data_IF_961466196293
#
_entry.id   IF_961466196293
#
_cell.length_a   1.000
_cell.length_b   1.000
_cell.length_c   1.000
_cell.angle_alpha   90.00
_cell.angle_beta   90.00
_cell.angle_gamma   90.00
#
_symmetry.space_group_name_H-M   'P 1'
#
loop_
_entity.id
_entity.type
_entity.pdbx_description
1 polymer ?
#
# COMPACT_ATOMS: atom_id res chain seq x y z
N UNK A 1 -36.42 0.06 16.97
CA UNK A 1 -35.61 -1.44 15.93
C UNK A 1 -34.59 -1.51 17.00
N UNK A 2 -34.07 -2.51 17.28
CA UNK A 2 -32.57 -2.96 17.79
C UNK A 2 -31.93 -2.63 16.88
N UNK A 3 -30.23 -1.59 16.71
CA UNK A 3 -29.55 -2.08 15.55
C UNK A 3 -28.74 -3.25 16.46
N UNK A 4 -28.71 -4.54 15.55
CA UNK A 4 -27.74 -5.51 15.46
C UNK A 4 -25.60 -4.79 15.68
N UNK A 5 -25.31 -3.92 15.24
CA UNK A 5 -24.33 -3.12 14.77
C UNK A 5 -24.25 -1.84 16.17
N UNK A 6 -23.05 -1.41 16.50
CA UNK A 6 -22.91 0.02 17.03
C UNK A 6 -23.12 0.63 15.84
N UNK A 7 -23.63 1.83 16.61
CA UNK A 7 -23.74 3.10 15.53
C UNK A 7 -22.77 3.75 15.62
N UNK A 8 -22.29 4.36 14.09
CA UNK A 8 -21.39 5.50 13.89
C UNK A 8 -20.93 6.36 15.23
N UNK A 9 -20.12 6.75 15.71
CA UNK A 9 -19.12 7.84 16.76
C UNK A 9 -19.85 9.52 16.40
N UNK A 10 -19.97 9.67 14.82
CA UNK A 10 -20.22 10.56 13.80
C UNK A 10 -21.90 10.86 13.94
N UNK A 11 -22.76 9.50 14.59
CA UNK A 11 -23.91 9.44 13.50
C UNK A 11 -24.37 8.97 12.47
N UNK A 12 -25.07 8.12 12.34
CA UNK A 12 -25.76 7.60 11.26
C UNK A 12 -25.51 8.83 9.69
N UNK A 13 -24.29 8.87 9.12
CA UNK A 13 -24.27 9.49 7.84
C UNK A 13 -24.77 8.49 6.40
N UNK A 14 -25.75 9.74 5.76
CA UNK A 14 -25.89 9.55 4.39
C UNK A 14 -26.05 10.95 3.44
N UNK A 15 -26.11 10.17 2.41
CA UNK A 15 -25.37 11.71 1.45
C UNK A 15 -24.79 11.74 0.27
N UNK A 16 -24.53 12.42 -0.63
CA UNK A 16 -24.22 12.42 -2.07
C UNK A 16 -22.76 12.99 -1.88
N UNK A 17 -21.71 12.62 -2.17
CA UNK A 17 -20.16 13.74 -2.45
C UNK A 17 -19.97 14.13 -4.01
N UNK A 18 -19.59 14.88 -4.56
CA UNK A 18 -18.75 14.99 -5.98
C UNK A 18 -17.34 14.12 -5.87
N UNK A 19 -17.18 13.05 -6.02
CA UNK A 19 -15.90 12.57 -6.81
C UNK A 19 -15.78 12.95 -8.05
N UNK A 20 -14.59 14.14 -8.25
CA UNK A 20 -14.39 14.09 -9.60
C UNK A 20 -13.77 12.49 -9.99
N UNK A 21 -14.59 12.00 -10.84
CA UNK A 21 -14.09 10.93 -12.11
C UNK A 21 -12.31 11.40 -12.20
N UNK A 22 -11.91 10.66 -11.72
CA UNK A 22 -10.35 11.33 -12.20
C UNK A 22 -10.24 11.37 -13.58
N UNK A 23 -9.71 12.61 -13.71
CA UNK A 23 -9.17 12.96 -15.26
C UNK A 23 -8.66 11.83 -16.25
N UNK A 24 -9.37 10.62 -16.36
CA UNK A 24 -8.68 9.13 -16.45
C UNK A 24 -9.65 9.08 -18.25
N UNK A 25 -9.85 10.17 -18.73
CA UNK A 25 -10.01 9.83 -20.48
C UNK A 25 -9.55 11.23 -21.00
N UNK A 26 -8.68 10.64 -22.24
CA UNK A 26 -8.77 11.85 -23.19
C UNK A 26 -9.37 12.74 -23.43
N UNK A 27 -8.95 14.05 -23.16
CA UNK A 27 -9.66 15.29 -24.02
C UNK A 27 -10.08 15.12 -25.36
N UNK A 28 -11.52 14.73 -24.56
CA UNK A 28 -13.08 15.21 -25.64
C UNK A 28 -13.16 16.42 -24.49
N UNK A 29 -13.15 17.48 -25.40
CA UNK A 29 -13.42 19.46 -24.63
C UNK A 29 -14.69 19.00 -24.37
N UNK A 30 -15.97 18.38 -23.99
CA UNK A 30 -16.83 18.60 -23.48
C UNK A 30 -18.08 17.69 -22.48
N UNK A 31 -16.82 17.39 -21.69
CA UNK A 31 -17.14 16.04 -20.41
C UNK A 31 -16.65 16.28 -18.90
N UNK A 32 -16.90 16.70 -18.44
CA UNK A 32 -16.29 16.99 -16.70
C UNK A 32 -17.67 16.55 -16.23
N UNK A 33 -17.76 14.68 -16.42
CA UNK A 33 -18.72 13.89 -15.66
C UNK A 33 -18.24 14.31 -14.66
N UNK A 34 -18.15 14.98 -13.31
CA UNK A 34 -18.56 15.02 -12.00
C UNK A 34 -19.09 13.73 -11.88
N UNK A 35 -19.14 12.60 -11.10
CA UNK A 35 -19.82 11.81 -10.42
C UNK A 35 -19.99 12.26 -9.39
N UNK A 36 -21.49 11.81 -9.28
CA UNK A 36 -22.02 11.95 -8.05
C UNK A 36 -22.19 10.52 -7.12
N UNK A 37 -21.47 10.89 -6.06
CA UNK A 37 -21.09 9.22 -5.27
C UNK A 37 -22.02 9.13 -4.26
N UNK A 38 -23.00 8.22 -3.74
CA UNK A 38 -23.64 8.02 -2.76
C UNK A 38 -23.09 7.44 -1.61
N UNK A 39 -23.03 8.05 -0.55
CA UNK A 39 -22.10 7.69 0.59
C UNK A 39 -23.44 7.17 1.63
N UNK A 40 -23.00 6.17 2.32
CA UNK A 40 -23.72 5.66 3.39
C UNK A 40 -23.03 4.78 4.56
N UNK A 41 -22.75 5.27 6.06
CA UNK A 41 -22.03 5.77 6.77
C UNK A 41 -23.20 4.99 7.92
N UNK A 42 -23.30 3.58 7.90
CA UNK A 42 -25.19 2.92 8.59
C UNK A 42 -24.20 2.59 9.77
N UNK A 43 -22.99 2.09 10.39
CA UNK A 43 -22.37 1.02 11.35
C UNK A 43 -20.83 0.85 11.38
N UNK A 44 -20.62 0.42 12.46
CA UNK A 44 -19.32 0.25 12.64
C UNK A 44 -18.65 -1.29 12.42
N UNK A 45 -18.78 -1.62 10.71
CA UNK A 45 -18.37 -2.51 10.23
C UNK A 45 -17.25 -3.47 10.81
N UNK A 46 -15.82 -2.87 11.33
CA UNK A 46 -14.87 -3.43 12.32
C UNK A 46 -15.27 -4.03 13.27
N UNK A 47 -16.62 -3.80 14.50
CA UNK A 47 -17.42 -4.66 15.14
C UNK A 47 -18.07 -5.49 14.99
N UNK A 48 -18.35 -5.83 13.63
CA UNK A 48 -18.66 -7.10 13.47
C UNK A 48 -18.07 -8.04 13.05
N UNK A 49 -16.83 -7.93 12.03
CA UNK A 49 -15.15 -8.44 12.08
C UNK A 49 -15.05 -9.34 13.08
N UNK A 50 -14.99 -8.68 14.31
CA UNK A 50 -14.06 -8.84 15.55
C UNK A 50 -15.03 -9.69 16.44
N UNK A 51 -16.50 -9.30 16.20
CA UNK A 51 -17.69 -9.80 17.38
C UNK A 51 -18.44 -10.54 16.88
N UNK A 52 -18.68 -11.17 15.41
CA UNK A 52 -19.42 -11.92 14.30
C UNK A 52 -19.86 -13.05 15.34
N UNK A 53 -18.91 -13.61 16.07
CA UNK A 53 -19.31 -14.95 16.74
C UNK A 53 -20.44 -14.94 18.21
N UNK A 54 -20.79 -13.21 18.22
CA UNK A 54 -21.68 -12.52 19.44
C UNK A 54 -22.56 -11.81 19.00
N UNK A 55 -22.70 -11.96 17.99
CA UNK A 55 -23.72 -10.97 16.58
C UNK A 55 -25.69 -11.40 17.46
N UNK A 56 -26.00 -12.17 17.50
CA UNK A 56 -26.98 -13.30 17.51
C UNK A 56 -27.28 -13.14 19.65
N UNK A 57 -26.04 -12.85 19.87
CA UNK A 57 -25.90 -13.21 21.53
C UNK A 57 -26.78 -11.66 22.03
N UNK A 58 -26.12 -10.92 21.38
CA UNK A 58 -26.23 -9.74 22.01
C UNK A 58 -27.85 -8.96 21.40
N UNK A 59 -28.11 -9.89 20.37
CA UNK A 59 -29.48 -9.86 19.80
C UNK A 59 -30.86 -10.07 20.79
N UNK A 60 -30.50 -11.38 20.88
CA UNK A 60 -31.89 -12.08 21.23
C UNK A 60 -31.42 -13.43 22.49
N UNK A 61 -30.55 -13.21 22.61
CA UNK A 61 -29.85 -14.15 23.55
C UNK A 61 -29.08 -15.48 23.08
N UNK A 62 -29.44 -16.01 21.59
CA UNK A 62 -28.79 -16.99 21.22
C UNK A 62 -27.55 -17.22 20.63
N UNK A 63 -26.60 -18.55 20.95
CA UNK A 63 -25.22 -18.29 20.91
C UNK A 63 -25.47 -17.87 19.03
N UNK A 64 -24.09 -17.36 18.91
CA UNK A 64 -23.86 -16.79 17.32
C UNK A 64 -23.22 -17.52 16.94
N UNK A 65 -22.69 -18.32 15.48
CA UNK A 65 -21.65 -18.75 15.05
C UNK A 65 -20.42 -19.47 15.32
N UNK A 66 -20.07 -20.56 15.50
CA UNK A 66 -18.66 -20.80 15.57
C UNK A 66 -17.72 -20.14 14.41
N UNK A 67 -16.70 -19.38 15.10
CA UNK A 67 -16.10 -18.49 14.27
C UNK A 67 -14.56 -18.73 14.12
N UNK A 68 -13.85 -19.05 13.46
CA UNK A 68 -12.30 -19.05 13.17
C UNK A 68 -11.84 -18.18 12.52
N UNK A 69 -11.41 -16.77 12.87
CA UNK A 69 -10.96 -15.68 11.91
C UNK A 69 -9.31 -16.14 12.22
N UNK A 70 -9.21 -15.84 10.96
CA UNK A 70 -7.44 -16.26 10.27
C UNK A 70 -7.03 -14.43 9.66
N UNK A 71 -6.12 -13.76 9.54
CA UNK A 71 -5.30 -12.87 8.92
C UNK A 71 -3.90 -13.35 8.53
N UNK A 72 -3.72 -12.96 7.14
CA UNK A 72 -2.47 -13.07 7.11
C UNK A 72 -1.27 -11.99 7.27
N UNK A 73 -2.16 -11.02 7.55
CA UNK A 73 -1.25 -9.40 7.67
C UNK A 73 -1.68 -8.25 8.60
N UNK A 74 -2.31 -8.85 9.74
CA UNK A 74 -3.26 -7.99 10.55
C UNK A 74 -2.60 -7.79 11.85
N UNK A 75 -1.26 -8.06 12.55
CA UNK A 75 -0.82 -7.82 13.48
C UNK A 75 -0.01 -6.39 13.51
N UNK A 76 -0.38 -5.30 13.01
CA UNK A 76 0.30 -4.12 12.89
C UNK A 76 -0.11 -3.09 14.10
N UNK A 77 0.00 -3.06 14.90
CA UNK A 77 -0.82 -2.43 15.87
C UNK A 77 -1.53 -0.94 15.81
N UNK A 78 -0.71 0.01 15.49
CA UNK A 78 -1.26 1.28 15.02
C UNK A 78 -1.89 1.16 13.78
N UNK A 79 -2.08 0.46 12.75
CA UNK A 79 -2.45 0.47 11.59
C UNK A 79 -4.30 -0.18 11.76
N UNK A 80 -4.76 1.43 11.80
CA UNK A 80 -6.52 1.33 11.68
C UNK A 80 -6.63 0.23 10.68
N UNK A 81 -6.06 0.39 9.23
CA UNK A 81 -6.56 -0.43 8.11
C UNK A 81 -6.22 -2.02 8.39
N UNK A 82 -5.50 -2.21 9.09
CA UNK A 82 -4.65 -3.76 8.72
C UNK A 82 -5.09 -4.47 10.59
N UNK A 83 -4.82 -3.67 11.03
CA UNK A 83 -4.77 -4.19 12.64
C UNK A 83 -5.88 -4.98 12.89
N UNK A 84 -6.47 -6.42 13.18
CA UNK A 84 -7.34 -7.13 13.85
C UNK A 84 -7.09 -7.50 15.10
N UNK A 85 -7.05 -6.88 15.84
CA UNK A 85 -7.38 -7.20 17.89
C UNK A 85 -5.80 -8.23 18.02
N UNK A 86 -6.53 -9.17 19.34
CA UNK A 86 -5.46 -9.43 20.03
C UNK A 86 -5.14 -10.97 19.45
N UNK A 87 -4.53 -11.40 18.88
CA UNK A 87 -4.96 -13.12 18.33
C UNK A 87 -5.18 -13.95 19.58
N UNK A 88 -5.36 -15.34 19.53
CA UNK A 88 -4.98 -16.22 20.23
C UNK A 88 -4.00 -17.21 19.83
N UNK A 89 -3.51 -16.73 18.94
CA UNK A 89 -2.36 -18.25 18.50
C UNK A 89 -1.68 -17.45 17.14
N UNK A 90 -0.75 -17.53 16.74
CA UNK A 90 0.11 -17.53 15.14
C UNK A 90 0.36 -18.60 14.75
N UNK A 91 0.25 -18.54 13.20
CA UNK A 91 0.93 -19.87 12.08
C UNK A 91 2.52 -19.07 12.18
N UNK A 92 3.42 -20.04 12.82
CA UNK A 92 4.73 -19.68 12.64
C UNK A 92 5.23 -19.80 10.76
N UNK A 93 6.19 -18.50 10.98
CA UNK A 93 6.60 -18.38 9.35
C UNK A 93 7.67 -19.79 9.53
N UNK A 94 7.56 -20.12 7.75
CA UNK A 94 8.72 -21.20 7.40
C UNK A 94 9.94 -20.64 7.30
N UNK A 95 10.72 -21.34 8.14
CA UNK A 95 12.47 -21.19 8.27
C UNK A 95 12.59 -20.91 7.05
N UNK A 96 12.46 -21.38 5.52
CA UNK A 96 12.78 -21.17 4.23
C UNK A 96 12.46 -19.81 3.90
N UNK A 97 11.13 -18.91 4.47
CA UNK A 97 11.14 -17.56 4.12
C UNK A 97 11.65 -16.76 4.93
N UNK A 98 12.06 -17.20 6.26
CA UNK A 98 12.81 -16.48 7.03
C UNK A 98 14.07 -15.53 6.84
N UNK A 99 14.49 -16.81 6.07
CA UNK A 99 16.19 -17.01 5.34
C UNK A 99 16.08 -16.33 4.54
N UNK A 100 14.85 -16.89 3.45
CA UNK A 100 15.16 -15.98 2.20
C UNK A 100 15.34 -14.55 2.46
N UNK A 101 13.84 -14.25 3.54
CA UNK A 101 14.19 -12.44 3.68
C UNK A 101 15.38 -12.14 4.06
N UNK A 102 16.12 -12.72 4.93
CA UNK A 102 17.42 -12.51 5.29
C UNK A 102 18.29 -12.16 4.14
N UNK A 103 18.18 -13.26 3.00
CA UNK A 103 18.96 -13.07 1.62
C UNK A 103 18.51 -12.01 0.79
N UNK A 104 17.28 -11.63 1.04
CA UNK A 104 16.88 -10.45 -0.12
C UNK A 104 17.52 -9.12 0.26
N UNK A 105 17.59 -8.01 -0.39
CA UNK A 105 18.27 -6.98 -0.87
C UNK A 105 17.05 -5.72 -0.42
N UNK A 106 17.33 -5.19 0.31
CA UNK A 106 16.35 -3.67 0.06
C UNK A 106 16.86 -1.95 -0.37
N UNK A 107 16.66 -1.68 -0.98
CA UNK A 107 17.93 -0.35 -1.58
C UNK A 107 16.64 1.04 -1.36
N UNK A 108 17.02 1.90 -1.18
CA UNK A 108 16.72 3.34 -1.64
C UNK A 108 17.24 3.76 -2.64
N UNK A 109 16.68 4.10 -3.47
CA UNK A 109 17.52 4.26 -5.48
C UNK A 109 16.86 5.65 -5.81
N UNK A 110 16.76 6.63 -5.38
CA UNK A 110 15.88 7.91 -5.74
C UNK A 110 17.17 8.20 -7.35
N UNK A 111 15.62 8.35 -7.81
CA UNK A 111 16.01 8.83 -9.32
C UNK A 111 16.08 10.54 -9.69
N UNK A 112 16.94 11.19 -10.71
CA UNK A 112 17.55 12.39 -10.86
C UNK A 112 16.57 12.80 -12.52
N UNK A 113 15.91 13.61 -12.34
CA UNK A 113 15.73 14.51 -13.69
C UNK A 113 16.79 14.84 -14.66
N UNK A 114 16.73 15.54 -15.74
CA UNK A 114 17.49 15.83 -16.47
C UNK A 114 17.87 16.84 -16.24
N UNK A 115 17.68 17.91 -14.82
CA UNK A 115 18.05 19.19 -14.36
C UNK A 115 19.04 18.47 -13.12
N UNK A 116 19.59 17.09 -12.63
CA UNK A 116 19.86 16.62 -11.97
C UNK A 116 18.96 16.44 -10.22
N UNK A 117 17.65 17.36 -10.29
CA UNK A 117 17.00 17.26 -9.41
C UNK A 117 16.11 15.91 -8.90
N UNK A 118 15.79 15.29 -7.35
CA UNK A 118 15.21 14.11 -7.53
C UNK A 118 14.21 13.94 -7.86
N UNK A 119 13.46 13.18 -8.39
CA UNK A 119 12.30 13.15 -8.89
C UNK A 119 10.95 12.62 -7.54
N UNK A 120 10.28 13.19 -7.42
CA UNK A 120 8.95 13.33 -6.34
C UNK A 120 7.79 13.12 -6.72
N UNK A 121 7.28 12.39 -6.94
CA UNK A 121 6.04 11.61 -7.41
C UNK A 121 4.85 11.79 -6.82
N UNK A 122 4.78 11.33 -5.33
CA UNK A 122 4.07 11.29 -4.03
C UNK A 122 4.45 12.67 -3.39
N UNK A 123 3.15 13.29 -3.55
CA UNK A 123 2.80 14.88 -2.72
C UNK A 123 2.27 15.58 -3.65
N UNK A 124 3.06 15.49 -5.17
CA UNK A 124 2.96 16.03 -6.25
C UNK A 124 1.37 15.73 -6.89
N UNK A 125 0.59 17.30 -7.60
CA UNK A 125 -0.47 17.38 -7.61
C UNK A 125 -0.97 16.44 -9.46
N UNK A 126 -2.44 15.97 -9.32
CA UNK A 126 -2.14 14.50 -10.11
C UNK A 126 -2.57 15.34 -11.66
N UNK A 127 -2.28 16.42 -12.13
CA UNK A 127 -2.11 16.66 -13.64
C UNK A 127 -0.80 16.12 -13.92
N UNK A 128 0.23 16.91 -12.80
CA UNK A 128 1.28 17.08 -12.81
C UNK A 128 2.21 15.15 -12.93
N UNK A 129 1.15 14.25 -12.43
CA UNK A 129 2.16 13.10 -11.99
C UNK A 129 2.34 12.20 -13.20
N UNK A 130 1.63 12.38 -14.64
CA UNK A 130 1.96 11.54 -15.86
C UNK A 130 3.52 12.11 -16.52
N UNK A 131 3.39 13.33 -16.55
CA UNK A 131 4.96 13.66 -16.64
C UNK A 131 6.79 13.01 -16.02
N UNK A 132 6.08 13.61 -14.36
CA UNK A 132 6.82 12.67 -13.45
C UNK A 132 7.33 10.95 -13.45
N UNK A 133 6.03 10.47 -14.20
CA UNK A 133 6.01 9.08 -14.36
C UNK A 133 6.87 8.66 -15.71
N UNK A 134 7.13 9.64 -16.61
CA UNK A 134 7.86 9.29 -17.76
C UNK A 134 8.85 9.49 -17.24
N UNK A 135 9.48 10.81 -16.72
CA UNK A 135 11.22 10.94 -16.27
C UNK A 135 11.79 10.15 -15.63
N UNK A 136 10.77 9.49 -14.40
CA UNK A 136 11.21 8.25 -13.58
C UNK A 136 11.71 7.07 -14.35
N UNK A 137 10.69 6.60 -15.49
CA UNK A 137 10.44 5.71 -16.40
C UNK A 137 11.73 5.42 -17.22
N UNK A 138 12.18 7.25 -17.43
CA UNK A 138 13.46 7.50 -18.71
C UNK A 138 14.41 7.18 -17.21
N UNK A 139 14.73 8.10 -16.62
CA UNK A 139 15.95 7.84 -15.41
C UNK A 139 16.34 6.32 -15.27
N UNK A 140 15.15 5.31 -15.25
CA UNK A 140 14.92 4.39 -14.85
C UNK A 140 15.56 2.98 -15.78
N UNK A 141 15.59 3.67 -17.17
CA UNK A 141 16.00 2.83 -18.08
C UNK A 141 17.24 3.27 -18.89
N UNK A 142 17.59 4.43 -18.18
CA UNK A 142 18.83 5.03 -18.68
C UNK A 142 18.97 5.15 -20.73
N UNK A 143 20.16 5.20 -21.29
CA UNK A 143 20.27 4.51 -22.88
C UNK A 143 19.89 3.56 -23.02
N UNK A 144 18.85 3.25 -23.72
CA UNK A 144 17.96 2.45 -24.65
C UNK A 144 18.43 0.98 -23.49
N UNK A 145 18.04 1.34 -21.74
CA UNK A 145 18.23 0.13 -21.06
C UNK A 145 19.72 0.08 -19.91
N UNK A 146 20.82 0.83 -20.54
CA UNK A 146 21.46 0.77 -19.68
C UNK A 146 21.59 1.53 -18.01
N UNK A 147 20.39 2.00 -17.77
CA UNK A 147 20.05 2.21 -16.78
C UNK A 147 19.86 1.29 -15.55
N UNK A 148 19.11 1.58 -14.83
CA UNK A 148 19.07 0.58 -13.10
C UNK A 148 18.28 -0.36 -13.22
N UNK A 149 16.95 -0.40 -14.37
CA UNK A 149 16.31 -1.57 -14.74
C UNK A 149 16.80 -2.70 -15.71
N UNK A 150 17.75 -2.32 -16.78
CA UNK A 150 18.83 -3.03 -17.27
C UNK A 150 19.68 -4.02 -16.82
N UNK A 151 20.08 -3.06 -15.57
CA UNK A 151 21.40 -3.43 -14.88
C UNK A 151 20.81 -4.73 -13.73
N UNK A 152 19.86 -4.42 -13.46
CA UNK A 152 19.27 -5.24 -12.57
C UNK A 152 18.20 -6.77 -13.50
N UNK A 153 17.55 -6.74 -14.25
CA UNK A 153 17.80 -7.44 -15.21
C UNK A 153 19.08 -8.55 -15.88
N UNK A 154 20.07 -8.44 -15.94
CA UNK A 154 21.15 -8.88 -16.43
C UNK A 154 21.92 -9.03 -14.68
N UNK A 155 21.73 -8.75 -13.81
CA UNK A 155 22.41 -9.57 -12.43
C UNK A 155 20.82 -10.49 -12.14
N UNK A 156 19.60 -10.22 -12.13
CA UNK A 156 18.79 -11.53 -11.81
C UNK A 156 19.40 -12.57 -12.92
N UNK A 157 19.42 -12.37 -14.33
CA UNK A 157 19.87 -13.49 -15.43
C UNK A 157 21.11 -13.91 -14.81
N UNK A 158 22.35 -13.24 -14.04
CA UNK A 158 23.43 -13.59 -13.86
C UNK A 158 23.45 -14.49 -12.50
N UNK A 159 22.77 -14.30 -11.35
CA UNK A 159 22.14 -14.83 -10.66
C UNK A 159 21.44 -15.96 -10.68
N UNK A 160 20.09 -16.49 -11.61
CA UNK A 160 19.81 -17.58 -12.64
C UNK A 160 20.37 -18.40 -13.01
N UNK A 161 22.05 -17.97 -13.19
CA UNK A 161 23.00 -18.96 -13.88
C UNK A 161 23.53 -19.73 -12.43
N UNK A 162 24.63 -18.82 -11.80
CA UNK A 162 25.13 -18.92 -10.28
C UNK A 162 24.22 -19.77 -9.38
N UNK A 163 23.16 -19.45 -9.30
CA UNK A 163 22.17 -19.55 -8.02
C UNK A 163 20.89 -20.19 -8.28
N UNK A 164 20.75 -21.38 -9.34
CA UNK A 164 19.42 -21.99 -10.09
C UNK A 164 18.43 -22.22 -9.08
N UNK A 165 18.74 -22.45 -7.75
CA UNK A 165 17.44 -23.27 -6.85
C UNK A 165 16.72 -21.80 -7.13
N UNK A 166 17.68 -20.73 -6.37
CA UNK A 166 16.79 -19.66 -5.65
C UNK A 166 16.52 -18.63 -7.17
N UNK A 167 16.84 -18.17 -8.11
CA UNK A 167 16.59 -17.55 -8.92
C UNK A 167 16.42 -18.46 -10.44
N UNK A 168 16.15 -19.24 -11.09
CA UNK A 168 16.03 -20.01 -12.26
C UNK A 168 14.75 -18.90 -12.90
N UNK A 169 14.77 -19.08 -13.77
CA UNK A 169 13.35 -18.30 -14.48
C UNK A 169 12.70 -17.27 -13.55
N UNK A 170 13.62 -15.79 -13.03
CA UNK A 170 13.15 -14.88 -12.02
C UNK A 170 14.12 -13.98 -12.47
N UNK A 171 14.05 -13.60 -13.93
CA UNK A 171 14.73 -12.58 -14.32
C UNK A 171 13.36 -11.48 -14.83
N UNK A 172 12.60 -10.90 -14.24
CA UNK A 172 11.33 -10.11 -14.15
C UNK A 172 11.56 -9.18 -13.11
N UNK A 173 11.07 -7.91 -13.52
CA UNK A 173 10.65 -7.09 -12.80
C UNK A 173 8.87 -6.44 -12.31
N UNK A 174 9.11 -6.30 -11.01
CA UNK A 174 7.40 -5.30 -11.04
C UNK A 174 7.61 -4.48 -10.59
N UNK A 175 6.84 -3.74 -11.25
CA UNK A 175 6.97 -1.92 -11.06
C UNK A 175 5.38 -1.70 -10.33
N UNK A 176 5.87 -0.96 -8.75
CA UNK A 176 4.50 -0.29 -8.21
C UNK A 176 4.10 0.81 -8.50
N UNK A 177 2.88 1.14 -8.84
CA UNK A 177 2.41 2.21 -8.86
C UNK A 177 1.03 2.07 -8.15
N UNK A 178 0.37 3.96 -7.96
CA UNK A 178 -1.20 3.59 -7.61
C UNK A 178 -2.08 3.30 -7.83
N UNK A 179 -2.35 3.70 -9.45
CA UNK A 179 -3.31 3.18 -10.55
C UNK A 179 -3.02 2.54 -11.91
N UNK A 180 -4.14 2.22 -12.44
CA UNK A 180 -3.84 1.85 -13.59
C UNK A 180 -3.08 2.74 -15.04
N UNK A 181 -3.59 3.72 -14.47
CA UNK A 181 -2.87 4.75 -16.03
C UNK A 181 -1.90 5.04 -15.40
N UNK A 182 -1.46 5.26 -14.36
CA UNK A 182 0.23 5.50 -13.83
C UNK A 182 0.72 4.07 -14.30
N UNK A 183 0.62 3.02 -13.99
CA UNK A 183 0.77 1.48 -14.53
C UNK A 183 0.71 1.71 -16.24
N UNK A 184 0.29 1.91 -17.07
CA UNK A 184 -0.01 2.62 -18.69
C UNK A 184 1.04 3.53 -19.09
N UNK A 185 1.09 4.70 -18.00
CA UNK A 185 2.46 5.86 -18.35
C UNK A 185 3.37 5.61 -18.47
N UNK A 186 3.97 4.70 -17.24
CA UNK A 186 5.42 4.10 -16.97
C UNK A 186 5.72 2.77 -17.85
N UNK A 187 5.04 2.13 -18.45
CA UNK A 187 5.03 0.84 -18.93
C UNK A 187 5.43 1.36 -20.47
N UNK A 188 4.47 2.12 -20.96
CA UNK A 188 4.43 3.11 -22.07
C UNK A 188 5.69 3.78 -22.31
N UNK A 189 6.47 4.54 -21.77
CA UNK A 189 7.57 5.42 -21.47
C UNK A 189 8.38 4.17 -21.58
N UNK A 190 8.54 3.21 -20.61
CA UNK A 190 9.47 2.17 -21.07
C UNK A 190 9.56 1.69 -22.34
N UNK A 191 8.33 1.20 -22.98
CA UNK A 191 8.59 0.50 -24.57
C UNK A 191 8.97 2.11 -25.44
N UNK A 192 8.73 2.81 -25.13
CA UNK A 192 9.62 4.28 -26.07
C UNK A 192 10.89 4.33 -26.28
N UNK A 193 11.67 4.56 -24.44
CA UNK A 193 12.71 4.78 -24.73
C UNK A 193 14.01 3.51 -24.71
N UNK A 194 13.04 2.22 -24.43
CA UNK A 194 14.11 0.65 -24.49
C UNK A 194 13.31 0.06 -25.88
N UNK A 195 13.56 0.22 -26.91
CA UNK A 195 13.16 -0.82 -28.10
C UNK A 195 13.56 -1.98 -28.29
N UNK A 196 14.22 -2.29 -27.42
CA UNK A 196 14.84 -3.67 -27.50
C UNK A 196 14.43 -4.68 -26.39
N UNK A 197 13.08 -3.68 -25.63
CA UNK A 197 12.61 -4.63 -24.70
C UNK A 197 11.24 -4.70 -24.94
N UNK A 198 10.53 -3.79 -25.70
CA UNK A 198 9.08 -3.19 -26.12
C UNK A 198 8.32 -4.10 -25.88
N UNK A 199 8.69 -5.06 -26.81
CA UNK A 199 7.57 -6.48 -26.75
C UNK A 199 7.63 -7.56 -25.40
N UNK A 200 8.31 -7.34 -24.39
CA UNK A 200 8.59 -7.39 -23.12
C UNK A 200 8.00 -6.54 -21.88
N UNK A 201 7.52 -5.84 -22.17
CA UNK A 201 7.14 -4.89 -21.04
C UNK A 201 5.48 -4.54 -21.39
N UNK A 202 4.67 -4.71 -20.10
CA UNK A 202 3.35 -5.24 -19.92
C UNK A 202 2.91 -3.89 -18.78
N UNK A 203 1.78 -3.64 -18.66
CA UNK A 203 1.06 -3.38 -17.74
C UNK A 203 -0.24 -3.72 -17.54
N UNK A 204 -0.69 -3.66 -16.38
CA UNK A 204 -2.27 -4.24 -15.65
C UNK A 204 -3.14 -3.28 -16.44
N UNK A 205 -4.18 -3.98 -16.54
CA UNK A 205 -5.40 -3.46 -16.80
C UNK A 205 -6.78 -3.60 -16.18
N UNK A 206 -7.98 -2.92 -15.97
CA UNK A 206 -9.14 -3.46 -15.48
C UNK A 206 -9.69 -4.53 -16.42
N UNK A 207 -10.02 -5.42 -15.51
CA UNK A 207 -10.93 -6.26 -16.26
C UNK A 207 -12.15 -5.60 -16.95
N UNK A 208 -12.51 -6.00 -18.12
CA UNK A 208 -13.59 -5.44 -18.81
C UNK A 208 -14.93 -6.04 -18.11
N UNK A 209 -15.74 -5.16 -17.90
CA UNK A 209 -17.34 -5.81 -17.33
C UNK A 209 -18.16 -5.23 -18.09
N UNK A 210 -18.34 -4.45 -18.71
CA UNK A 210 -19.24 -3.85 -19.76
C UNK A 210 -19.22 -4.47 -21.02
N UNK A 211 -20.44 -4.24 -21.46
CA UNK A 211 -21.05 -4.72 -22.83
C UNK A 211 -20.34 -3.14 -24.10
N UNK A 212 -19.68 -3.71 -24.94
CA UNK A 212 -19.11 -3.02 -26.10
C UNK A 212 -19.87 -2.40 -26.36
N UNK A 213 -19.60 -1.00 -26.55
CA UNK A 213 -20.46 0.08 -27.32
C UNK A 213 -19.45 0.50 -28.44
N UNK A 214 -20.44 1.16 -30.09
CA UNK A 214 -19.25 0.88 -31.37
C UNK A 214 -17.96 1.79 -31.08
N UNK A 215 -18.35 2.88 -30.26
CA UNK A 215 -16.63 3.55 -30.05
C UNK A 215 -15.67 2.38 -29.18
N UNK A 216 -16.16 1.43 -28.71
CA UNK A 216 -15.41 0.82 -27.99
C UNK A 216 -14.28 -0.16 -28.98
N UNK A 217 -14.94 -0.61 -30.32
CA UNK A 217 -14.98 -1.45 -31.56
C UNK A 217 -13.66 -0.83 -32.03
N UNK A 218 -13.21 0.87 -32.12
CA UNK A 218 -13.03 1.22 -33.26
C UNK A 218 -11.52 1.27 -31.99
N UNK A 219 -11.89 1.60 -30.62
CA UNK A 219 -10.84 1.69 -29.58
C UNK A 219 -9.82 0.17 -29.38
N UNK A 220 -10.75 -0.91 -30.02
CA UNK A 220 -10.34 -2.62 -29.69
C UNK A 220 -9.52 -3.03 -30.98
N UNK A 221 -9.28 -2.08 -31.92
CA UNK A 221 -8.78 -2.22 -33.15
C UNK A 221 -7.25 -2.02 -33.09
N UNK A 222 -6.64 -1.09 -32.04
CA UNK A 222 -5.86 -1.13 -31.07
C UNK A 222 -5.50 -2.33 -29.85
N UNK A 223 -5.30 -3.69 -30.03
CA UNK A 223 -4.47 -4.03 -29.02
C UNK A 223 -3.78 -3.72 -28.27
N UNK A 224 -3.81 -2.65 -27.30
CA UNK A 224 -2.66 -1.72 -26.59
C UNK A 224 -1.75 -3.06 -26.52
N UNK A 225 -0.22 -2.31 -27.50
CA UNK A 225 0.48 -3.48 -26.99
C UNK A 225 1.34 -3.14 -25.52
N UNK A 226 0.89 -4.88 -24.85
CA UNK A 226 1.74 -4.91 -23.36
C UNK A 226 0.94 -4.90 -22.68
N UNK A 227 -1.00 -4.78 -22.88
CA UNK A 227 -1.50 -4.72 -21.73
C UNK A 227 -2.45 -6.04 -21.17
N UNK A 228 -1.85 -6.34 -20.41
CA UNK A 228 -2.46 -7.63 -19.51
C UNK A 228 -3.81 -7.42 -18.39
N UNK A 229 -4.70 -8.09 -18.79
CA UNK A 229 -5.79 -8.09 -17.55
C UNK A 229 -5.90 -8.49 -16.27
N UNK A 230 -6.21 -7.99 -15.77
CA UNK A 230 -6.08 -8.11 -14.29
C UNK A 230 -6.40 -9.60 -13.84
N UNK A 231 -7.63 -10.01 -14.78
CA UNK A 231 -7.95 -12.32 -14.59
C UNK A 231 -7.07 -12.62 -14.65
N UNK A 232 -6.17 -12.42 -15.56
CA UNK A 232 -5.26 -13.00 -16.35
C UNK A 232 -3.88 -12.46 -15.97
N UNK A 233 -3.14 -11.76 -14.63
CA UNK A 233 -2.24 -11.85 -14.23
C UNK A 233 -1.27 -12.90 -14.04
N UNK A 234 -1.89 -14.00 -13.40
CA UNK A 234 -1.22 -15.09 -13.26
C UNK A 234 -0.51 -16.06 -14.39
N UNK A 235 -0.96 -15.65 -15.46
CA UNK A 235 -0.37 -15.85 -16.75
C UNK A 235 0.77 -15.09 -17.19
N UNK A 236 1.11 -13.97 -16.85
CA UNK A 236 2.37 -13.18 -17.01
C UNK A 236 3.56 -13.50 -17.20
N UNK A 237 3.46 -14.73 -16.49
CA UNK A 237 5.27 -15.59 -16.58
C UNK A 237 5.51 -16.34 -17.92
N UNK A 238 3.94 -16.78 -18.21
CA UNK A 238 3.86 -17.79 -20.10
C UNK A 238 4.27 -17.20 -20.82
N UNK A 239 3.82 -15.47 -20.58
CA UNK A 239 4.03 -14.32 -21.80
C UNK A 239 5.55 -14.23 -22.30
N UNK A 240 6.14 -13.96 -21.72
CA UNK A 240 7.89 -14.12 -21.23
C UNK A 240 8.31 -12.15 -21.70
N UNK A 241 6.88 -11.99 -20.86
CA UNK A 241 7.67 -10.73 -20.13
C UNK A 241 8.38 -10.43 -19.31
N UNK A 242 9.19 -9.45 -19.36
CA UNK A 242 10.37 -9.02 -18.05
C UNK A 242 9.96 -7.95 -17.37
N UNK A 243 8.76 -7.17 -17.60
CA UNK A 243 8.52 -6.07 -16.53
C UNK A 243 7.51 -5.88 -17.18
N UNK A 244 6.37 -5.82 -15.49
CA UNK A 244 5.25 -5.58 -15.24
C UNK A 244 4.86 -4.27 -14.12
N UNK A 245 4.50 -3.28 -14.76
CA UNK A 245 3.42 -2.07 -14.26
C UNK A 245 2.93 -2.85 -13.67
N UNK A 246 2.54 -2.61 -12.01
CA UNK A 246 1.11 -2.62 -11.93
C UNK A 246 0.33 -1.50 -10.70
N UNK A 247 -0.97 -1.64 -10.26
CA UNK A 247 -1.33 -0.90 -9.18
C UNK A 247 -0.90 -1.86 -7.90
N UNK A 248 -0.41 -1.57 -7.01
CA UNK A 248 0.10 -2.06 -5.53
C UNK A 248 -1.30 -3.16 -4.89
N UNK A 249 -2.15 -2.30 -5.32
CA UNK A 249 -3.74 -2.99 -4.83
C UNK A 249 -3.83 -3.84 -5.33
N UNK A 250 -3.75 -4.13 -6.67
CA UNK A 250 -4.42 -4.94 -7.49
C UNK A 250 -3.20 -6.59 -7.70
N UNK A 251 -1.96 -6.13 -6.96
CA UNK A 251 -1.06 -7.36 -6.96
C UNK A 251 -0.93 -7.72 -5.46
N UNK A 252 -1.42 -6.87 -4.14
CA UNK A 252 -1.77 -7.16 -2.57
C UNK A 252 -2.74 -8.33 -2.78
N UNK A 253 -3.67 -9.05 -2.85
CA UNK A 253 -4.39 -10.01 -2.72
C UNK A 253 -4.73 -11.03 -3.96
N UNK A 254 -5.12 -12.38 -3.74
CA UNK A 254 -5.48 -13.02 -4.90
C UNK A 254 -4.78 -13.24 -6.01
N UNK A 255 -3.19 -13.31 -6.15
CA UNK A 255 -2.83 -14.46 -7.43
C UNK A 255 -1.79 -14.86 -6.98
N UNK A 256 -1.55 -15.77 -7.49
CA UNK A 256 -0.29 -16.60 -7.70
C UNK A 256 0.63 -16.15 -9.09
N UNK A 257 1.36 -15.41 -9.45
CA UNK A 257 2.28 -15.63 -10.15
C UNK A 257 3.90 -16.22 -9.79
N UNK A 258 3.62 -17.15 -10.56
CA UNK A 258 4.65 -18.42 -10.18
C UNK A 258 5.69 -18.39 -11.47
N UNK A 259 6.97 -19.20 -11.24
CA UNK A 259 7.49 -19.61 -12.53
C UNK A 259 7.00 -20.94 -12.83
N UNK A 260 8.07 -21.29 -13.63
CA UNK A 260 8.06 -22.88 -14.32
C UNK A 260 8.28 -23.98 -13.13
N UNK A 261 9.08 -23.69 -12.06
CA UNK A 261 9.41 -24.28 -10.96
C UNK A 261 8.08 -24.23 -9.55
N UNK A 262 7.20 -23.03 -9.75
CA UNK A 262 6.53 -23.14 -8.54
C UNK A 262 6.85 -22.29 -7.48
N UNK A 263 8.12 -21.31 -7.94
CA UNK A 263 8.68 -20.27 -7.07
C UNK A 263 8.12 -18.99 -7.55
N UNK A 264 8.09 -18.40 -7.12
CA UNK A 264 8.09 -16.88 -7.37
C UNK A 264 8.26 -16.57 -8.36
N UNK A 265 7.96 -15.40 -9.47
CA UNK A 265 8.07 -15.40 -10.92
C UNK A 265 8.72 -14.01 -11.27
N UNK A 266 8.76 -13.31 -9.87
CA UNK A 266 9.51 -11.85 -10.27
C UNK A 266 10.46 -11.96 -9.23
N UNK A 267 12.09 -11.88 -9.87
CA UNK A 267 13.36 -11.42 -8.96
C UNK A 267 13.10 -10.14 -7.84
N UNK A 268 12.38 -8.93 -8.69
CA UNK A 268 12.62 -7.81 -8.29
C UNK A 268 11.24 -7.11 -8.06
N UNK A 269 11.06 -5.90 -7.25
CA UNK A 269 9.77 -4.98 -7.04
C UNK A 269 10.54 -3.56 -6.76
N UNK A 270 10.19 -2.41 -7.50
CA UNK A 270 10.48 -1.24 -7.47
C UNK A 270 9.12 -0.55 -7.13
N UNK A 271 9.17 0.51 -6.24
CA UNK A 271 8.20 1.21 -5.45
C UNK A 271 7.83 2.55 -5.90
N UNK A 272 7.67 2.34 -7.22
CA UNK A 272 7.53 3.78 -8.15
C UNK A 272 7.00 5.00 -7.34
N UNK A 273 6.30 4.67 -6.26
CA UNK A 273 5.52 5.71 -5.29
C UNK A 273 5.19 5.36 -3.75
N UNK A 274 5.02 5.88 -3.09
CA UNK A 274 4.22 5.64 -1.79
C UNK A 274 2.71 5.41 -1.85
N UNK A 275 2.50 4.23 -1.69
CA UNK A 275 1.17 4.17 -1.18
C UNK A 275 0.46 5.15 -0.28
N UNK A 276 -0.66 5.60 -1.03
CA UNK A 276 -1.16 6.95 -0.05
C UNK A 276 -2.65 6.90 -0.14
N UNK A 277 -3.75 6.69 0.76
CA UNK A 277 -5.00 6.84 0.43
C UNK A 277 -5.11 8.63 0.25
N UNK A 278 -6.19 8.03 -0.71
CA UNK A 278 -6.70 9.25 -1.88
C UNK A 278 -7.13 10.40 -0.82
N UNK A 279 -6.97 11.66 -0.75
CA UNK A 279 -7.70 12.85 -0.61
C UNK A 279 -9.15 12.55 -0.75
N UNK A 280 -10.19 13.37 0.11
CA UNK A 280 -11.25 13.00 0.13
C UNK A 280 -11.59 11.40 0.51
N UNK A 281 -11.40 10.32 0.17
CA UNK A 281 -12.21 9.11 0.38
C UNK A 281 -12.38 9.16 1.58
N UNK A 282 -13.91 8.76 1.81
CA UNK A 282 -14.83 8.80 2.82
C UNK A 282 -14.99 7.75 3.63
N UNK A 283 -14.56 6.34 2.87
CA UNK A 283 -14.47 5.28 2.89
C UNK A 283 -13.06 4.99 3.62
N UNK A 284 -12.08 5.52 3.69
CA UNK A 284 -10.98 5.45 4.07
C UNK A 284 -11.44 6.21 5.63
N UNK A 285 -11.47 7.63 5.97
CA UNK A 285 -11.91 8.14 7.04
C UNK A 285 -12.85 7.23 8.07
N UNK A 286 -13.69 6.67 7.37
CA UNK A 286 -14.85 5.48 8.06
C UNK A 286 -14.11 4.62 8.27
N UNK A 287 -13.33 3.91 7.76
CA UNK A 287 -12.50 2.72 8.75
C UNK A 287 -11.53 3.70 9.50
N UNK A 288 -10.93 4.57 9.67
CA UNK A 288 -10.09 5.07 10.48
C UNK A 288 -10.83 5.27 11.97
N UNK A 289 -11.93 5.81 11.48
CA UNK A 289 -12.79 6.32 12.73
C UNK A 289 -13.60 4.91 13.48
N UNK A 290 -14.06 3.73 12.60
CA UNK A 290 -14.12 2.38 13.06
C UNK A 290 -12.92 1.59 13.84
N UNK A 291 -11.64 2.42 13.66
CA UNK A 291 -10.47 1.38 14.93
C UNK A 291 -10.67 2.93 15.85
N UNK A 292 -10.87 3.91 15.76
CA UNK A 292 -10.29 4.84 16.90
C UNK A 292 -11.87 4.90 17.76
N UNK A 293 -12.83 4.67 17.36
CA UNK A 293 -14.04 3.75 18.65
C UNK A 293 -13.95 3.16 19.26
N UNK A 294 -13.11 1.87 18.96
CA UNK A 294 -12.63 0.75 19.41
C UNK A 294 -11.54 1.04 20.61
N UNK A 295 -10.99 1.67 20.13
CA UNK A 295 -9.63 2.02 20.74
C UNK A 295 -10.27 3.32 22.19
N UNK A 296 -10.95 4.19 21.54
CA UNK A 296 -11.74 4.85 22.91
C UNK A 296 -12.32 4.09 23.81
N UNK A 297 -12.96 3.38 23.28
CA UNK A 297 -14.34 2.43 24.35
C UNK A 297 -13.12 1.20 25.40
N UNK A 298 -11.59 1.15 24.67
CA UNK A 298 -10.83 0.17 25.55
C UNK A 298 -10.14 1.20 26.42
N UNK A 299 -10.11 2.45 26.18
CA UNK A 299 -9.27 3.65 27.25
C UNK A 299 -10.47 3.96 28.28
N UNK A 300 -10.30 3.30 29.16
CA UNK A 300 -10.95 3.91 30.35
C UNK A 300 -10.78 5.19 30.84
N UNK A 301 -9.51 6.10 30.70
CA UNK A 301 -9.12 7.64 30.64
C UNK A 301 -9.41 8.25 29.70
N UNK A 302 -10.30 7.91 28.75
CA UNK A 302 -10.65 8.61 27.52
C UNK A 302 -11.70 10.35 27.69
N UNK A 303 -11.02 11.27 27.08
CA UNK A 303 -11.56 12.26 27.82
C UNK A 303 -12.95 12.41 27.82
N UNK A 304 -13.68 11.81 27.19
CA UNK A 304 -15.35 11.36 26.98
C UNK A 304 -15.92 10.83 28.23
N UNK A 305 -15.34 10.36 28.74
CA UNK A 305 -15.86 9.31 29.45
C UNK A 305 -15.84 10.08 31.35
N UNK A 306 -14.96 11.07 31.46
CA UNK A 306 -15.27 12.69 32.44
C UNK A 306 -16.31 13.46 32.27
N UNK A 307 -17.32 13.26 31.57
CA UNK A 307 -18.48 13.70 30.90
C UNK A 307 -19.66 12.91 32.46
N UNK A 308 -20.38 13.81 32.74
CA UNK A 308 -21.66 12.89 33.73
C UNK A 308 -22.74 12.43 32.86
N UNK A 309 -23.35 11.43 32.88
CA UNK A 309 -24.24 10.63 32.60
C UNK A 309 -23.97 10.19 30.95
N UNK A 310 -24.98 9.38 31.05
CA UNK A 310 -24.69 8.56 29.66
C UNK A 310 -25.06 9.66 28.13
N UNK A 311 -25.55 10.48 28.21
CA UNK A 311 -25.91 11.72 27.17
C UNK A 311 -25.31 12.55 27.29
N UNK A 312 -24.03 12.79 28.41
CA UNK A 312 -23.20 13.71 28.57
C UNK A 312 -21.93 13.04 27.23
N UNK A 313 -21.85 11.70 28.19
CA UNK A 313 -20.73 11.05 27.11
C UNK A 313 -21.05 10.41 25.82
N UNK A 314 -22.11 10.32 25.40
CA UNK A 314 -22.39 10.29 24.01
C UNK A 314 -22.24 11.55 23.50
N UNK A 315 -22.36 13.14 23.88
CA UNK A 315 -22.59 13.91 22.75
C UNK A 315 -21.16 14.43 23.20
N UNK A 316 -20.03 14.02 23.97
CA UNK A 316 -18.33 13.75 23.80
C UNK A 316 -17.88 13.39 23.14
N UNK A 317 -18.31 12.05 22.68
CA UNK A 317 -17.62 11.33 21.74
C UNK A 317 -18.32 11.59 20.42
N UNK A 318 -19.54 12.37 20.42
CA UNK A 318 -19.71 12.49 18.37
C UNK A 318 -19.01 13.90 18.08
N UNK A 319 -19.06 14.67 19.22
CA UNK A 319 -17.60 15.88 19.50
C UNK A 319 -16.97 15.68 18.70
N UNK A 320 -16.13 14.85 19.80
CA UNK A 320 -14.72 14.25 19.28
C UNK A 320 -14.54 13.40 17.64
N UNK A 321 -15.85 12.78 17.65
CA UNK A 321 -15.31 11.82 16.11
C UNK A 321 -16.17 12.71 14.71
N UNK A 322 -16.90 14.12 15.21
CA UNK A 322 -16.83 14.97 14.18
C UNK A 322 -15.44 16.21 13.83
N UNK A 323 -14.63 16.25 15.08
CA UNK A 323 -13.47 16.92 15.16
C UNK A 323 -12.36 16.29 14.46
N UNK A 324 -12.50 14.46 15.25
CA UNK A 324 -11.16 13.79 14.06
C UNK A 324 -11.50 13.31 12.92
N UNK A 325 -13.05 13.46 12.36
CA UNK A 325 -13.27 13.30 10.74
C UNK A 325 -12.88 14.56 9.98
N UNK A 326 -12.84 15.71 10.66
CA UNK A 326 -12.53 17.11 9.96
C UNK A 326 -10.78 16.93 10.02
N UNK A 327 -10.73 16.62 11.03
CA UNK A 327 -8.96 16.11 10.96
C UNK A 327 -8.46 15.51 9.99
N UNK A 328 -9.08 14.13 9.67
CA UNK A 328 -8.47 13.34 8.42
C UNK A 328 -9.03 14.28 7.51
N UNK A 329 -9.93 14.86 6.51
CA UNK A 329 -10.27 15.49 5.98
C UNK A 329 -9.11 16.22 5.01
N UNK A 330 -8.09 17.03 6.26
CA UNK A 330 -7.95 18.40 6.08
C UNK A 330 -6.02 17.38 6.11
N UNK A 331 -5.63 16.68 6.38
CA UNK A 331 -4.29 15.77 6.15
C UNK A 331 -4.00 16.34 4.93
N UNK A 332 -2.64 16.31 4.80
CA UNK A 332 -1.94 17.45 3.42
C UNK A 332 -1.19 16.29 3.02
N UNK A 333 0.30 16.42 4.36
CA UNK A 333 1.48 16.52 4.11
C UNK A 333 2.15 15.39 5.17
N UNK A 334 2.62 14.55 4.75
CA UNK A 334 3.28 13.44 5.50
C UNK A 334 4.47 14.36 6.77
N UNK A 335 4.91 15.13 6.63
CA UNK A 335 5.45 16.28 7.71
C UNK A 335 4.39 16.94 8.83
N UNK A 336 3.20 16.86 8.47
CA UNK A 336 2.10 17.71 9.06
C UNK A 336 1.25 16.71 9.50
N UNK A 337 1.34 15.36 9.62
CA UNK A 337 0.80 14.17 10.41
C UNK A 337 0.86 14.65 11.96
N UNK A 338 0.64 15.13 12.79
CA UNK A 338 1.10 15.55 14.31
C UNK A 338 0.67 14.15 15.15
N UNK A 339 0.81 13.77 16.45
CA UNK A 339 0.06 13.19 17.46
C UNK A 339 -0.84 13.85 17.80
N UNK A 340 -2.16 13.35 18.03
CA UNK A 340 -3.03 13.87 18.63
C UNK A 340 -3.38 12.88 20.57
N UNK A 341 -3.05 13.08 21.54
CA UNK A 341 -3.03 12.41 22.59
C UNK A 341 -4.63 12.15 22.85
N UNK A 342 -5.44 13.34 22.71
CA UNK A 342 -7.00 13.50 23.41
C UNK A 342 -7.67 12.51 22.45
N UNK A 343 -6.94 12.68 21.45
CA UNK A 343 -8.02 11.74 20.47
C UNK A 343 -7.25 10.55 20.26
N UNK A 344 -6.41 10.17 20.92
CA UNK A 344 -5.89 8.83 20.60
C UNK A 344 -5.31 8.49 19.15
N UNK A 345 -4.77 9.36 18.51
CA UNK A 345 -4.61 9.46 17.25
C UNK A 345 -2.81 10.00 16.78
N UNK A 346 -2.50 8.64 16.31
CA UNK A 346 -0.83 8.95 15.85
C UNK A 346 -0.87 8.52 14.39
N UNK A 347 -1.05 9.73 13.21
CA UNK A 347 -1.25 9.29 12.38
C UNK A 347 -0.22 9.27 11.20
N UNK A 348 0.92 9.20 11.96
CA UNK A 348 2.35 8.96 11.15
C UNK A 348 2.33 7.23 11.58
N UNK A 349 2.53 6.87 12.67
CA UNK A 349 2.62 5.33 13.00
C UNK A 349 1.61 4.49 12.16
N UNK A 350 -0.04 5.40 12.46
CA UNK A 350 -0.80 4.50 11.44
C UNK A 350 -0.37 4.51 9.85
N UNK A 351 0.01 5.11 9.50
CA UNK A 351 0.57 5.49 7.88
C UNK A 351 1.71 4.59 8.03
N UNK A 352 2.87 4.20 8.66
CA UNK A 352 3.65 3.92 8.86
C UNK A 352 3.37 2.06 8.84
N UNK A 353 2.55 2.12 10.01
CA UNK A 353 1.97 0.52 9.89
C UNK A 353 1.29 0.25 8.63
N UNK A 354 0.09 1.11 8.13
CA UNK A 354 -0.13 0.69 7.09
C UNK A 354 0.41 0.54 5.77
N UNK A 355 1.42 1.28 5.69
CA UNK A 355 2.58 0.87 4.64
C UNK A 355 3.08 -0.49 4.59
N UNK A 356 3.75 -0.36 6.11
CA UNK A 356 4.50 -1.70 6.30
C UNK A 356 3.76 -2.82 5.74
N UNK A 357 2.45 -2.85 6.60
CA UNK A 357 1.64 -4.17 5.52
C UNK A 357 1.52 -4.32 4.16
N UNK A 358 1.09 -2.99 3.84
CA UNK A 358 1.00 -2.78 1.90
C UNK A 358 2.73 -3.22 1.84
N UNK A 359 3.12 -3.33 2.20
CA UNK A 359 4.93 -3.51 1.21
C UNK A 359 5.04 -5.05 1.60
N UNK A 360 5.13 -5.49 2.88
CA UNK A 360 4.71 -6.90 3.55
C UNK A 360 3.81 -8.03 2.57
N UNK A 361 2.73 -7.34 2.01
CA UNK A 361 1.59 -8.09 1.37
C UNK A 361 2.12 -8.18 -0.20
N UNK A 362 3.06 -6.96 -0.49
CA UNK A 362 4.10 -7.36 -1.91
C UNK A 362 5.18 -8.10 -2.11
N UNK A 363 5.57 -7.91 -0.96
CA UNK A 363 7.05 -8.48 -1.36
C UNK A 363 6.74 -10.19 -0.85
N UNK A 364 5.88 -10.50 -0.32
CA UNK A 364 5.51 -12.11 -0.07
C UNK A 364 4.65 -12.50 -1.21
N UNK A 365 4.27 -12.21 -2.43
CA UNK A 365 4.20 -12.68 -3.61
C UNK A 365 5.84 -13.06 -4.25
N UNK A 366 6.65 -12.23 -4.17
CA UNK A 366 7.98 -12.48 -4.46
C UNK A 366 8.83 -12.99 -3.67
N UNK A 367 8.73 -13.63 -2.18
CA UNK A 367 9.12 -14.60 -1.24
C UNK A 367 8.00 -15.84 -1.26
N UNK A 368 7.29 -16.16 -2.18
CA UNK A 368 6.95 -17.66 -2.63
C UNK A 368 7.60 -18.84 -3.07
N UNK A 369 7.63 -19.87 -2.28
CA UNK A 369 8.69 -20.74 -2.42
C UNK A 369 10.17 -20.91 -2.00
N UNK A 370 10.28 -19.57 -0.72
CA UNK A 370 11.28 -19.54 -0.46
C UNK A 370 12.36 -18.76 -0.62
N UNK A 371 12.11 -18.04 -1.40
CA UNK A 371 13.29 -17.32 -2.33
C UNK A 371 13.26 -16.07 -1.97
N UNK A 372 14.89 -15.60 -2.53
CA UNK A 372 14.93 -14.11 -1.78
C UNK A 372 14.80 -13.17 -3.01
N UNK A 373 14.45 -11.92 -3.00
CA UNK A 373 14.18 -11.00 -3.47
C UNK A 373 14.88 -9.53 -4.21
N UNK A 374 15.14 -8.83 -4.90
CA UNK A 374 15.42 -7.46 -4.67
C UNK A 374 13.99 -6.49 -4.77
N UNK A 375 14.15 -5.53 -3.75
CA UNK A 375 13.53 -4.55 -3.41
C UNK A 375 13.95 -2.97 -3.58
N UNK A 376 13.14 -2.17 -4.14
CA UNK A 376 13.91 -0.94 -4.72
C UNK A 376 12.91 -0.04 -4.21
N UNK A 377 12.97 1.13 -3.53
CA UNK A 377 12.14 2.32 -3.28
C UNK A 377 12.52 3.53 -3.77
N UNK A 378 11.99 4.16 -4.87
CA UNK A 378 12.55 4.83 -5.89
C UNK A 378 11.92 6.49 -6.25
N UNK A 379 10.70 6.52 -5.39
CA UNK A 379 10.43 8.06 -5.28
C UNK A 379 10.83 9.09 -4.01
N UNK A 380 11.74 9.70 -4.47
CA UNK A 380 12.39 10.63 -3.46
C UNK A 380 11.49 10.73 -2.06
N UNK A 381 9.81 10.93 -1.97
CA UNK A 381 9.04 10.99 -1.13
C UNK A 381 9.52 10.09 0.08
N UNK A 382 10.33 8.63 -0.43
CA UNK A 382 10.44 7.84 0.60
C UNK A 382 11.44 8.59 1.86
N UNK A 383 12.42 9.01 1.28
CA UNK A 383 13.90 9.31 1.89
C UNK A 383 13.97 10.85 1.41
N UNK A 384 12.93 11.84 1.91
CA UNK A 384 13.50 13.49 0.96
C UNK A 384 14.75 13.89 1.16
N UNK A 385 15.03 14.19 2.80
CA UNK A 385 16.29 14.65 3.27
C UNK A 385 17.73 13.87 2.17
N UNK A 386 17.30 12.84 2.44
CA UNK A 386 18.67 11.76 1.54
C UNK A 386 18.96 11.90 0.37
N UNK A 387 17.46 11.80 -0.55
CA UNK A 387 17.36 11.82 -1.68
C UNK A 387 17.94 13.88 -2.35
N UNK A 388 18.07 14.72 -1.53
CA UNK A 388 17.97 16.28 -2.57
C UNK A 388 19.75 16.68 -1.54
N UNK A 389 20.32 16.40 -0.42
CA UNK A 389 21.05 16.58 0.24
C UNK A 389 21.70 15.26 1.05
N UNK A 390 21.62 13.75 0.67
CA UNK A 390 22.55 13.36 0.69
C UNK A 390 22.65 13.30 3.04
N UNK A 391 21.02 13.32 3.24
CA UNK A 391 21.69 14.02 4.71
C UNK A 391 20.55 12.51 5.09
N UNK A 392 21.06 12.67 6.67
CA UNK A 392 20.15 11.19 7.43
C UNK A 392 18.77 11.59 7.56
N UNK A 393 17.97 10.90 7.17
CA UNK A 393 16.36 11.19 7.16
C UNK A 393 16.03 10.67 8.85
N UNK A 394 14.56 11.13 9.21
CA UNK A 394 14.27 10.42 10.60
C UNK A 394 12.96 10.47 10.38
N UNK A 395 12.20 9.34 11.67
CA UNK A 395 10.97 9.27 11.24
C UNK A 395 9.87 10.48 10.95
N UNK A 396 10.32 11.42 11.40
CA UNK A 396 9.24 12.84 11.34
C UNK A 396 9.63 13.12 9.83
N UNK A 397 10.70 13.37 9.02
CA UNK A 397 10.75 13.56 7.78
C UNK A 397 10.20 12.33 6.54
N UNK A 398 10.63 11.08 7.01
CA UNK A 398 10.56 10.32 5.98
C UNK A 398 9.45 8.87 6.31
N UNK A 399 9.12 8.82 5.29
CA UNK A 399 8.02 8.04 5.75
C UNK A 399 8.37 6.24 5.62
N UNK A 400 10.09 6.37 5.40
CA UNK A 400 10.86 4.68 5.47
C UNK A 400 11.43 4.89 6.28
N UNK A 401 11.96 5.96 7.21
CA UNK A 401 12.46 5.85 8.38
C UNK A 401 11.37 5.18 9.29
N UNK A 402 10.28 6.06 9.28
CA UNK A 402 9.54 5.62 10.20
C UNK A 402 9.12 4.24 10.34
N UNK A 403 8.97 3.60 9.22
CA UNK A 403 8.48 2.21 8.57
C UNK A 403 9.85 1.22 10.06
N UNK A 404 11.07 1.67 9.49
CA UNK A 404 11.89 0.91 10.14
C UNK A 404 11.70 1.03 11.44
N UNK A 405 12.19 2.11 12.02
CA UNK A 405 11.47 2.48 13.45
C UNK A 405 10.24 2.08 13.83
N UNK A 406 9.11 2.07 13.63
CA UNK A 406 8.11 1.17 13.78
C UNK A 406 8.02 -0.62 14.07
N UNK A 407 8.78 -0.78 13.36
CA UNK A 407 8.76 -2.53 12.58
C UNK A 407 10.19 -3.05 14.38
N UNK A 408 11.19 -2.33 14.20
CA UNK A 408 11.93 -2.14 15.23
C UNK A 408 11.17 -2.15 16.66
N UNK A 409 10.71 -1.17 16.90
CA UNK A 409 9.68 -0.98 18.33
C UNK A 409 9.22 -2.02 18.11
N UNK A 410 8.04 -2.86 17.34
CA UNK A 410 7.10 -4.02 17.33
C UNK A 410 7.88 -5.32 17.43
N UNK A 411 9.14 -5.69 17.15
CA UNK A 411 9.80 -6.57 17.56
C UNK A 411 10.46 -6.70 19.20
N UNK A 412 10.37 -5.29 19.21
CA UNK A 412 11.19 -5.45 20.81
C UNK A 412 10.19 -5.75 22.19
N UNK A 413 8.72 -4.65 21.60
CA UNK A 413 7.87 -4.98 22.71
C UNK A 413 6.93 -6.28 22.43
N UNK A 414 6.83 -6.52 21.55
CA UNK A 414 6.00 -8.21 21.70
C UNK A 414 6.72 -9.33 21.01
N UNK A 415 6.23 -10.60 21.46
CA UNK A 415 6.98 -11.54 21.09
C UNK A 415 6.36 -12.30 19.43
N UNK A 416 4.76 -12.28 19.53
CA UNK A 416 3.49 -12.30 18.29
C UNK A 416 4.79 -11.33 16.43
N UNK A 417 4.86 -9.82 17.45
CA UNK A 417 5.67 -9.23 16.55
C UNK A 417 6.68 -9.89 16.03
N UNK A 418 7.55 -9.96 16.87
CA UNK A 418 8.89 -10.44 16.64
C UNK A 418 8.45 -11.89 15.75
N UNK A 419 8.00 -12.97 16.26
CA UNK A 419 7.81 -13.70 15.31
C UNK A 419 7.61 -13.49 13.33
N UNK A 420 6.49 -12.20 13.51
CA UNK A 420 6.02 -11.97 12.25
C UNK A 420 7.52 -10.97 11.79
N UNK A 421 7.76 -10.11 11.81
CA UNK A 421 8.24 -9.13 11.82
C UNK A 421 10.10 -8.94 11.64
N UNK A 422 10.14 -10.04 12.75
CA UNK A 422 11.91 -9.89 12.86
C UNK A 422 13.17 -9.49 11.42
N UNK A 423 12.64 -10.71 10.17
CA UNK A 423 13.69 -10.95 9.47
C UNK A 423 13.43 -10.18 8.63
N UNK A 424 11.90 -9.03 8.27
CA UNK A 424 11.52 -7.80 7.78
C UNK A 424 12.67 -6.70 8.31
N UNK A 425 12.43 -6.49 9.56
CA UNK A 425 12.60 -5.39 10.16
C UNK A 425 14.79 -5.46 10.23
N UNK A 426 15.16 -6.60 10.38
CA UNK A 426 16.59 -6.65 10.10
C UNK A 426 17.02 -6.45 8.70
N UNK A 427 16.26 -6.87 8.06
CA UNK A 427 16.34 -6.69 6.43
C UNK A 427 16.18 -5.19 5.75
N UNK A 428 15.67 -4.35 6.49
CA UNK A 428 15.12 -2.91 6.59
C UNK A 428 16.28 -2.30 7.23
N UNK A 429 16.54 -2.44 8.27
CA UNK A 429 17.57 -2.05 9.16
C UNK A 429 19.00 -0.83 8.41
N UNK A 430 19.50 -2.48 7.79
CA UNK A 430 20.63 -1.97 6.97
C UNK A 430 20.41 -2.26 5.17
N UNK A 431 19.34 -1.07 5.13
CA UNK A 431 19.01 -0.82 4.05
C UNK A 431 20.31 -0.16 2.99
N UNK A 432 20.43 -0.82 1.55
CA UNK A 432 21.15 0.00 1.26
C UNK A 432 21.03 1.65 0.45
N UNK A 433 21.79 2.57 0.77
CA UNK A 433 21.91 3.75 -0.21
C UNK A 433 20.79 4.66 0.94
N UNK A 434 20.64 4.32 1.86
CA UNK A 434 19.79 5.13 2.72
C UNK A 434 20.07 5.48 4.36
N UNK A 435 20.20 6.64 4.33
CA UNK A 435 20.89 6.96 5.89
C UNK A 435 19.50 7.40 6.90
N UNK A 436 19.46 7.37 8.23
CA UNK A 436 18.56 7.64 8.72
C UNK A 436 19.08 7.83 10.22
N UNK A 437 17.97 8.44 11.08
CA UNK A 437 18.50 8.40 12.61
C UNK A 437 17.36 8.68 13.34
N UNK A 438 17.33 8.08 14.70
CA UNK A 438 16.37 8.66 15.38
C UNK A 438 17.03 9.87 16.28
N UNK A 439 15.59 11.01 16.14
CA UNK A 439 16.34 12.40 17.06
C UNK A 439 15.46 12.18 17.92
N UNK A 440 16.09 12.98 19.09
CA UNK A 440 15.38 13.20 20.94
C UNK A 440 14.23 13.71 20.59
N UNK A 441 13.58 14.22 19.31
CA UNK A 441 12.28 14.83 19.90
C UNK A 441 11.66 13.31 18.95
N UNK A 442 11.59 12.90 18.43
CA UNK A 442 11.06 11.47 17.67
C UNK A 442 10.54 10.75 19.50
N UNK A 443 11.00 10.36 20.15
CA UNK A 443 10.78 9.95 21.29
C UNK A 443 9.87 11.05 22.19
#
# INVERSE_FOLDING_TARGET
MLNILPLPPTGRQFGTYYSRKDDNHNQSENSSENALSIFAYTNIGRYYVLNFHRLLTDLDGQRGPNVLALSGTSYLQDSTQFHVGNPQGILMPEVSATEAIAQSRFKFLPQSNHKDEPIRISGTPERQKMGMFKEMAQALVGNNGSGDLGQELEELKQLGQSNPDFWQDRERILLLVNSYDQARWVAEEIRQCWWGMREQVYHLQRDRTETLNEDDINYLSRMEVGALNRADIETFALTGGKILAAPISAIGRGFNILNANGKAAFGAVYFLTRPYPHPHDTQAIAQEINRRALDWVEDANFIAWEKDGILGRAEAVRQLAARYWRSVEHRSYYKTLYKNEELRAFPRQDLAATTAGVIVQAVGRLLRGGVPFHAYFVDAAWGPNYAKEQQPDTPRTSLLAAIIDLLCDYVEEDAISKALYQSIADALVDIDGFNWEIDARDR
#
